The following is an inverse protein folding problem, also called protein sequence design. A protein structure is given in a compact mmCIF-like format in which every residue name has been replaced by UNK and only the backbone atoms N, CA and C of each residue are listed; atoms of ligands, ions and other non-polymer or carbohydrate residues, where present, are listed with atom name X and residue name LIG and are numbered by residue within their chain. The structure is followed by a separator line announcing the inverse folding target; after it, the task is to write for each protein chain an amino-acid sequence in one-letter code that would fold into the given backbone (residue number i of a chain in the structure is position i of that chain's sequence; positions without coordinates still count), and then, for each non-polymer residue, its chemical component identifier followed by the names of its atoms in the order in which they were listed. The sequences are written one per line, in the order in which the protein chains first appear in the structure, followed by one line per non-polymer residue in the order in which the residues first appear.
data_IF_042660922784
#
_entry.id   IF_042660922784
#
_cell.length_a   1.000
_cell.length_b   1.000
_cell.length_c   1.000
_cell.angle_alpha   90.00
_cell.angle_beta   90.00
_cell.angle_gamma   90.00
#
_symmetry.space_group_name_H-M   'P 1'
#
loop_
_entity.id
_entity.type
_entity.pdbx_description
1 polymer ?
#
# COMPACT_ATOMS: atom_id res chain seq x y z
N UNK A 1 -24.56 12.07 -1.28
CA UNK A 1 -23.57 11.32 -1.70
C UNK A 1 -23.22 9.76 -1.68
N UNK A 2 -22.64 8.77 -2.83
CA UNK A 2 -22.71 7.53 -2.44
C UNK A 2 -21.76 6.90 -1.41
N UNK A 3 -21.12 6.13 -0.46
CA UNK A 3 -20.38 5.83 -0.39
C UNK A 3 -19.78 5.11 -0.90
N UNK A 4 -18.46 4.95 -1.49
CA UNK A 4 -17.28 4.58 -1.77
C UNK A 4 -17.42 2.60 -1.60
N UNK A 5 -17.64 2.13 -0.59
CA UNK A 5 -18.06 0.78 -0.73
C UNK A 5 -19.47 0.26 -0.96
N UNK A 6 -20.68 1.28 -1.32
CA UNK A 6 -21.69 0.69 -1.68
C UNK A 6 -21.58 1.81 -3.49
N UNK A 7 -20.56 1.62 -4.19
CA UNK A 7 -20.81 2.33 -5.37
C UNK A 7 -19.72 0.99 -5.94
N UNK A 8 -18.24 0.45 -5.85
CA UNK A 8 -17.99 -0.49 -5.40
C UNK A 8 -18.67 -1.71 -5.74
N UNK A 9 -19.85 -2.41 -5.14
CA UNK A 9 -21.12 -3.21 -4.91
C UNK A 9 -22.08 -2.65 -6.08
N UNK A 10 -22.10 -1.68 -6.74
CA UNK A 10 -22.87 -1.56 -8.13
C UNK A 10 -22.03 -2.12 -9.35
N UNK A 11 -20.36 -2.11 -9.24
CA UNK A 11 -19.68 -2.74 -10.38
C UNK A 11 -19.37 -4.65 -10.11
N UNK A 12 -19.26 -4.23 -8.88
CA UNK A 12 -18.94 -5.85 -8.95
C UNK A 12 -20.19 -6.89 -8.81
N UNK A 13 -21.43 -6.53 -9.09
CA UNK A 13 -22.81 -7.18 -9.05
C UNK A 13 -22.48 -7.73 -10.88
N UNK A 14 -21.68 -6.85 -11.56
CA UNK A 14 -21.65 -7.38 -13.37
C UNK A 14 -19.90 -7.60 -13.20
N UNK A 15 -18.96 -7.08 -13.18
CA UNK A 15 -17.90 -7.24 -12.83
C UNK A 15 -16.75 -8.43 -12.13
N UNK A 16 -17.42 -9.19 -11.83
CA UNK A 16 -16.77 -10.58 -11.23
C UNK A 16 -16.49 -11.38 -11.56
N UNK A 17 -15.70 -12.68 -11.13
CA UNK A 17 -15.51 -14.05 -11.44
C UNK A 17 -16.13 -14.78 -12.18
N UNK A 18 -17.54 -14.76 -11.70
CA UNK A 18 -18.62 -15.62 -12.33
C UNK A 18 -19.04 -15.13 -13.61
N UNK A 19 -19.08 -13.72 -14.12
CA UNK A 19 -20.03 -12.81 -14.76
C UNK A 19 -19.24 -12.85 -16.14
N UNK A 20 -17.58 -12.59 -16.06
CA UNK A 20 -16.29 -12.24 -16.56
C UNK A 20 -15.93 -13.36 -16.94
N UNK A 21 -16.06 -14.39 -17.96
CA UNK A 21 -15.75 -15.41 -18.15
C UNK A 21 -14.32 -15.29 -19.16
N UNK A 22 -13.22 -16.11 -18.53
CA UNK A 22 -12.09 -16.03 -19.87
C UNK A 22 -10.44 -14.67 -19.51
N UNK A 23 -11.12 -13.90 -18.38
CA UNK A 23 -10.18 -12.80 -17.96
C UNK A 23 -10.43 -12.75 -16.26
N UNK A 24 -9.44 -12.54 -15.65
CA UNK A 24 -9.57 -12.40 -14.36
C UNK A 24 -9.30 -10.68 -14.42
N UNK A 25 -10.40 -10.30 -13.14
CA UNK A 25 -9.73 -8.85 -12.75
C UNK A 25 -9.09 -8.35 -11.48
N UNK A 26 -8.32 -7.65 -12.48
CA UNK A 26 -7.04 -7.44 -11.14
C UNK A 26 -7.56 -6.69 -9.81
N UNK A 27 -6.93 -6.93 -8.53
CA UNK A 27 -7.22 -6.56 -7.10
C UNK A 27 -7.17 -4.72 -7.84
N UNK A 28 -8.20 -4.14 -7.03
CA UNK A 28 -8.44 -2.70 -6.96
C UNK A 28 -9.08 -2.14 -8.03
N UNK A 29 -8.61 -3.11 -9.37
CA UNK A 29 -9.60 -2.05 -10.56
C UNK A 29 -10.93 -1.59 -10.64
N UNK A 30 -11.99 -2.33 -10.07
CA UNK A 30 -13.37 -1.93 -9.84
C UNK A 30 -13.01 -1.08 -8.30
N UNK A 31 -12.29 -0.51 -7.54
CA UNK A 31 -12.07 0.38 -6.55
C UNK A 31 -11.47 1.27 -7.01
N UNK A 32 -10.72 1.53 -7.53
CA UNK A 32 -9.94 2.43 -8.22
C UNK A 32 -11.24 3.31 -9.42
N UNK A 33 -11.75 2.78 -9.92
CA UNK A 33 -12.85 3.29 -10.70
C UNK A 33 -13.89 3.74 -10.27
N UNK A 34 -14.29 3.11 -9.08
CA UNK A 34 -15.16 3.68 -7.92
C UNK A 34 -15.16 4.67 -7.49
N UNK A 35 -13.93 4.98 -7.11
CA UNK A 35 -13.20 5.78 -6.22
C UNK A 35 -12.89 7.41 -7.10
N UNK A 36 -12.93 6.86 -8.46
CA UNK A 36 -12.39 8.29 -9.05
C UNK A 36 -13.88 8.74 -9.72
N UNK A 37 -15.32 7.69 -9.72
CA UNK A 37 -16.78 8.28 -9.85
C UNK A 37 -16.93 8.63 -8.80
N UNK A 38 -16.33 8.21 -7.67
CA UNK A 38 -17.34 9.25 -6.52
C UNK A 38 -16.82 10.45 -5.75
N UNK A 39 -15.49 11.01 -6.10
CA UNK A 39 -14.85 12.18 -6.42
C UNK A 39 -15.42 12.64 -7.17
N UNK A 40 -15.49 13.07 -8.57
CA UNK A 40 -16.11 13.42 -9.01
C UNK A 40 -17.31 14.04 -9.22
N UNK A 41 -18.11 13.38 -8.36
CA UNK A 41 -19.45 13.87 -7.37
C UNK A 41 -19.36 14.32 -5.92
N UNK A 42 -18.16 14.50 -5.80
CA UNK A 42 -18.11 15.15 -4.13
C UNK A 42 -17.68 16.87 -4.47
N UNK A 43 -18.31 17.58 -3.52
CA UNK A 43 -18.06 18.74 -3.40
C UNK A 43 -16.41 19.23 -2.70
N UNK A 44 -15.76 20.10 -3.05
CA UNK A 44 -14.67 20.36 -2.50
C UNK A 44 -14.83 20.49 -1.43
N UNK A 45 -13.50 20.29 -0.22
CA UNK A 45 -14.05 20.51 1.24
C UNK A 45 -13.49 22.37 1.49
N UNK A 46 -14.58 22.55 2.05
CA UNK A 46 -14.46 24.34 3.01
C UNK A 46 -13.07 24.47 3.70
N UNK A 47 -12.78 23.35 4.47
CA UNK A 47 -11.86 23.27 5.68
C UNK A 47 -10.48 22.92 4.99
N UNK A 48 -9.50 24.09 5.14
CA UNK A 48 -8.43 23.92 4.87
C UNK A 48 -7.11 22.91 5.11
N UNK A 49 -6.67 21.79 5.49
CA UNK A 49 -6.55 20.51 5.05
C UNK A 49 -7.40 19.65 5.47
N UNK A 50 -8.31 19.15 4.55
CA UNK A 50 -8.72 18.17 4.39
C UNK A 50 -9.04 18.28 2.97
N UNK A 51 -8.01 17.17 2.50
CA UNK A 51 -8.32 16.73 0.80
C UNK A 51 -9.32 16.19 0.45
N UNK A 52 -9.83 16.14 -1.08
CA UNK A 52 -10.96 15.57 -1.56
C UNK A 52 -10.86 14.07 -1.20
N UNK A 53 -10.14 13.18 -1.51
CA UNK A 53 -9.58 12.29 -1.70
C UNK A 53 -10.05 11.28 0.00
N UNK A 54 -9.52 12.19 1.52
CA UNK A 54 -9.72 12.23 3.01
C UNK A 54 -11.46 12.66 3.32
N UNK A 55 -11.58 13.13 2.47
CA UNK A 55 -12.82 13.57 2.40
C UNK A 55 -13.67 12.29 2.30
N UNK A 56 -13.47 11.58 1.15
CA UNK A 56 -14.12 10.65 0.55
C UNK A 56 -13.47 9.15 1.31
N UNK A 57 -12.78 9.32 2.17
CA UNK A 57 -12.51 8.50 3.35
C UNK A 57 -13.09 8.27 4.90
N UNK A 58 -13.12 9.74 5.12
CA UNK A 58 -14.10 9.79 5.84
C UNK A 58 -15.78 9.05 5.92
N UNK A 59 -16.03 10.19 4.26
CA UNK A 59 -17.40 9.13 4.26
C UNK A 59 -17.75 7.76 3.98
N UNK A 60 -16.49 7.60 3.65
CA UNK A 60 -16.65 5.80 3.60
C UNK A 60 -16.27 4.98 5.33
N UNK A 61 -15.95 5.88 6.39
CA UNK A 61 -16.36 4.93 7.51
C UNK A 61 -15.01 5.06 7.96
N UNK A 62 -13.89 5.49 7.24
CA UNK A 62 -12.18 5.42 7.93
C UNK A 62 -12.43 6.83 9.03
N UNK A 63 -11.00 6.68 9.83
CA UNK A 63 -11.36 7.67 10.95
C UNK A 63 -9.68 8.63 10.47
N UNK A 64 -9.70 9.47 10.60
CA UNK A 64 -9.22 10.55 10.58
C UNK A 64 -8.19 10.97 11.86
N UNK A 65 -6.59 11.76 12.00
CA UNK A 65 -6.75 12.56 13.32
C UNK A 65 -7.50 13.14 13.20
N UNK A 66 -7.83 13.93 14.02
CA UNK A 66 -8.39 15.28 14.30
C UNK A 66 -10.13 15.70 13.57
N UNK A 67 -10.64 13.96 13.41
CA UNK A 67 -11.67 14.15 13.08
C UNK A 67 -12.72 13.47 13.59
N UNK A 68 -13.95 13.54 14.27
CA UNK A 68 -14.82 13.13 15.00
C UNK A 68 -16.17 12.80 14.14
N UNK A 69 -16.68 12.16 14.79
CA UNK A 69 -17.74 11.72 13.68
C UNK A 69 -19.26 12.91 13.92
N UNK A 70 -18.71 13.98 14.87
CA UNK A 70 -19.28 15.12 14.58
C UNK A 70 -18.90 16.05 13.10
N UNK A 71 -17.53 16.07 13.26
CA UNK A 71 -17.22 16.98 12.37
C UNK A 71 -17.18 16.26 10.65
N UNK A 72 -17.70 15.01 10.38
CA UNK A 72 -18.02 14.04 9.40
C UNK A 72 -19.41 14.59 8.76
N UNK A 73 -20.25 14.91 10.37
CA UNK A 73 -22.12 15.21 10.15
C UNK A 73 -21.87 16.50 9.27
N UNK A 74 -21.42 17.64 10.00
CA UNK A 74 -20.90 18.68 9.59
C UNK A 74 -20.49 18.87 8.11
N UNK A 75 -19.52 18.00 8.16
CA UNK A 75 -19.38 18.41 6.24
C UNK A 75 -20.26 17.60 5.41
N UNK A 76 -20.85 16.37 5.87
CA UNK A 76 -22.35 16.58 5.09
C UNK A 76 -23.61 17.42 5.04
N UNK A 77 -23.93 18.10 6.37
CA UNK A 77 -24.57 19.40 5.87
C UNK A 77 -24.60 20.68 5.61
N UNK A 78 -22.54 20.70 5.12
CA UNK A 78 -22.31 21.73 4.31
C UNK A 78 -22.45 21.50 2.71
N UNK A 79 -22.62 20.42 2.52
CA UNK A 79 -22.53 19.69 1.08
C UNK A 79 -24.11 19.68 0.89
N UNK A 80 -24.46 20.98 -0.22
CA UNK A 80 -25.88 20.73 -0.41
C UNK A 80 -25.95 20.18 -2.00
N UNK A 81 -24.86 20.52 -2.55
CA UNK A 81 -25.37 20.23 -4.22
C UNK A 81 -24.59 18.49 -4.25
N UNK A 82 -24.15 18.08 -3.31
CA UNK A 82 -23.06 17.09 -3.60
C UNK A 82 -23.74 15.57 -3.98
N UNK A 83 -23.23 15.20 -5.09
CA UNK A 83 -23.73 14.28 -5.91
C UNK A 83 -25.03 14.38 -6.84
N UNK A 84 -25.33 15.44 -7.15
CA UNK A 84 -26.28 16.10 -8.26
C UNK A 84 -25.23 16.00 -9.31
N UNK A 85 -23.97 16.30 -9.30
CA UNK A 85 -22.99 16.38 -10.64
C UNK A 85 -22.24 15.01 -10.21
N UNK A 86 -21.45 14.85 -11.55
CA UNK A 86 -20.03 13.68 -12.24
C UNK A 86 -20.27 12.80 -12.79
N UNK A 87 -20.00 12.29 -12.61
CA UNK A 87 -19.83 10.98 -13.46
C UNK A 87 -20.79 9.72 -12.79
N UNK A 88 -21.65 9.25 -13.30
CA UNK A 88 -22.52 8.73 -13.27
C UNK A 88 -22.15 6.47 -13.59
N UNK A 89 -22.60 6.25 -12.77
CA UNK A 89 -22.19 4.70 -12.63
C UNK A 89 -22.64 4.32 -13.97
N UNK A 90 -23.11 4.44 -15.07
CA UNK A 90 -23.45 3.94 -16.10
C UNK A 90 -22.40 4.25 -17.26
N UNK A 91 -21.73 5.28 -17.14
CA UNK A 91 -20.05 5.48 -17.68
C UNK A 91 -19.21 4.90 -17.42
N UNK A 92 -19.02 4.61 -16.51
CA UNK A 92 -18.22 3.67 -15.67
C UNK A 92 -17.98 2.11 -15.99
N UNK A 93 -19.61 1.70 -15.69
CA UNK A 93 -19.78 0.25 -16.56
C UNK A 93 -19.30 0.42 -18.18
N UNK A 94 -19.52 1.51 -18.74
CA UNK A 94 -19.64 1.74 -19.78
C UNK A 94 -17.92 0.82 -20.86
N UNK A 95 -17.21 2.16 -19.58
CA UNK A 95 -15.53 2.07 -19.46
C UNK A 95 -14.97 0.67 -18.92
N UNK A 96 -15.99 0.02 -18.12
CA UNK A 96 -15.02 -1.34 -17.37
C UNK A 96 -15.11 -2.16 -18.71
N UNK A 97 -16.63 -2.18 -19.66
CA UNK A 97 -16.89 -3.18 -20.57
C UNK A 97 -15.81 -3.21 -21.89
N UNK A 98 -15.83 -1.72 -22.32
CA UNK A 98 -14.74 -1.92 -22.97
C UNK A 98 -13.30 -1.96 -23.01
N UNK A 99 -12.46 -1.69 -21.91
CA UNK A 99 -11.41 -2.06 -21.02
C UNK A 99 -11.41 -3.71 -21.18
N UNK A 100 -12.34 -4.36 -20.80
CA UNK A 100 -12.44 -5.62 -21.08
C UNK A 100 -12.27 -6.43 -22.28
N UNK A 101 -13.07 -5.90 -23.62
CA UNK A 101 -12.57 -6.05 -24.62
C UNK A 101 -11.61 -5.36 -25.15
N UNK A 102 -10.74 -4.24 -25.02
CA UNK A 102 -9.95 -3.68 -26.00
C UNK A 102 -8.45 -4.65 -25.78
N UNK A 103 -8.13 -5.10 -25.02
CA UNK A 103 -6.77 -6.43 -24.60
C UNK A 103 -7.22 -7.76 -25.36
N UNK A 104 -7.82 -7.95 -26.59
CA UNK A 104 -8.12 -9.64 -26.40
C UNK A 104 -7.37 -10.82 -26.19
N UNK A 105 -5.56 -9.92 -26.24
CA UNK A 105 -4.62 -11.09 -25.84
C UNK A 105 -4.38 -11.05 -23.67
N UNK A 106 -4.84 -10.32 -23.72
CA UNK A 106 -4.68 -9.89 -21.92
C UNK A 106 -5.45 -10.90 -21.32
N UNK A 107 -5.25 -11.79 -20.15
CA UNK A 107 -5.75 -12.33 -19.25
C UNK A 107 -5.88 -11.89 -17.77
N UNK A 108 -5.57 -10.74 -17.74
CA UNK A 108 -6.47 -9.87 -16.62
C UNK A 108 -6.65 -8.46 -17.43
N UNK A 109 -7.40 -8.31 -16.63
CA UNK A 109 -7.31 -6.66 -16.54
C UNK A 109 -7.30 -6.15 -15.19
N UNK A 110 -6.35 -4.82 -15.30
CA UNK A 110 -5.82 -4.22 -14.28
C UNK A 110 -6.51 -2.91 -14.35
N UNK A 111 -6.34 -1.85 -13.12
CA UNK A 111 -6.72 -0.14 -13.04
C UNK A 111 -6.17 0.46 -14.06
N UNK A 112 -5.06 0.26 -14.46
CA UNK A 112 -4.63 1.65 -15.64
C UNK A 112 -5.28 0.81 -16.32
N UNK A 113 -5.78 -0.20 -17.01
CA UNK A 113 -6.63 -0.14 -18.24
C UNK A 113 -8.14 0.47 -18.57
N UNK A 114 -8.49 0.59 -17.05
CA UNK A 114 -9.76 1.10 -16.68
C UNK A 114 -9.46 2.41 -16.59
N UNK A 115 -8.66 3.15 -16.05
CA UNK A 115 -8.41 4.34 -15.65
C UNK A 115 -8.55 5.45 -16.91
N UNK A 116 -7.54 4.46 -18.33
CA UNK A 116 -7.15 5.13 -19.18
C UNK A 116 -8.96 5.33 -20.17
N UNK A 117 -9.30 3.77 -20.25
CA UNK A 117 -10.43 4.03 -20.60
C UNK A 117 -11.71 5.09 -20.29
N UNK A 118 -12.02 5.67 -19.12
CA UNK A 118 -12.08 6.73 -18.33
C UNK A 118 -11.95 7.78 -18.62
N UNK A 119 -10.80 7.70 -18.60
CA UNK A 119 -9.73 9.43 -19.63
C UNK A 119 -10.05 9.82 -20.56
N UNK A 120 -10.10 8.66 -21.42
CA UNK A 120 -9.74 8.60 -22.83
C UNK A 120 -11.56 9.18 -23.36
N UNK A 121 -12.16 8.31 -22.57
CA UNK A 121 -14.16 8.76 -22.68
C UNK A 121 -14.40 10.00 -22.52
N UNK A 122 -13.59 10.79 -21.60
CA UNK A 122 -14.15 12.11 -21.40
C UNK A 122 -14.33 12.79 -22.61
N UNK A 123 -13.91 13.14 -23.64
CA UNK A 123 -13.44 14.02 -24.59
C UNK A 123 -14.80 13.57 -25.46
N UNK A 124 -15.17 12.47 -25.22
CA UNK A 124 -16.60 12.47 -26.31
C UNK A 124 -17.75 12.34 -25.17
N UNK A 125 -18.07 12.70 -24.07
CA UNK A 125 -18.83 12.42 -23.47
C UNK A 125 -19.63 14.14 -23.16
N UNK A 126 -20.89 13.22 -23.63
CA UNK A 126 -22.06 14.20 -24.11
C UNK A 126 -22.48 15.00 -22.98
N UNK A 127 -22.59 14.90 -21.79
CA UNK A 127 -23.04 15.45 -20.77
C UNK A 127 -21.58 16.23 -20.11
N UNK A 128 -20.51 16.44 -20.83
CA UNK A 128 -19.63 16.78 -19.93
C UNK A 128 -18.84 17.35 -21.23
N UNK A 129 -19.52 18.59 -21.37
CA UNK A 129 -19.25 20.09 -22.01
C UNK A 129 -18.01 20.60 -22.15
N UNK A 130 -17.62 21.49 -21.04
CA UNK A 130 -16.99 21.98 -20.67
C UNK A 130 -15.57 21.48 -19.93
N UNK A 131 -14.48 22.26 -20.71
CA UNK A 131 -13.10 22.06 -20.18
C UNK A 131 -12.73 22.00 -19.13
N UNK A 132 -13.34 22.91 -18.36
CA UNK A 132 -12.19 22.92 -16.93
C UNK A 132 -13.30 21.45 -16.24
N UNK A 133 -14.21 21.20 -16.69
CA UNK A 133 -14.76 20.12 -15.92
C UNK A 133 -13.92 18.74 -16.17
N UNK A 134 -13.38 18.89 -17.57
CA UNK A 134 -12.35 17.91 -18.03
C UNK A 134 -11.55 17.56 -17.49
N UNK A 135 -11.09 18.89 -17.07
CA UNK A 135 -9.46 18.96 -16.49
C UNK A 135 -9.74 18.54 -15.14
N UNK A 136 -10.56 19.36 -14.18
CA UNK A 136 -10.84 18.60 -13.00
C UNK A 136 -10.94 16.88 -12.85
N UNK A 137 -12.03 16.36 -13.98
CA UNK A 137 -11.60 15.04 -13.38
C UNK A 137 -10.06 14.35 -13.99
N UNK A 138 -9.26 14.73 -15.39
CA UNK A 138 -8.00 14.76 -15.02
C UNK A 138 -7.31 14.66 -14.21
N UNK A 139 -7.50 15.35 -13.58
CA UNK A 139 -7.03 15.93 -12.01
C UNK A 139 -7.28 14.57 -10.85
N UNK A 140 -8.49 14.73 -10.92
CA UNK A 140 -9.05 13.53 -9.83
C UNK A 140 -8.64 12.13 -10.15
N UNK A 141 -8.08 12.08 -11.43
CA UNK A 141 -8.08 10.53 -12.50
C UNK A 141 -6.26 10.58 -11.66
N UNK A 142 -5.30 11.56 -11.70
CA UNK A 142 -4.03 11.27 -10.98
C UNK A 142 -4.24 11.37 -9.25
N UNK A 143 -4.88 11.74 -8.54
CA UNK A 143 -4.78 11.39 -7.56
C UNK A 143 -5.37 10.22 -7.27
N UNK A 144 -6.52 9.60 -7.55
CA UNK A 144 -6.93 7.77 -7.54
C UNK A 144 -5.99 7.22 -8.38
N UNK A 145 -4.84 7.33 -9.19
CA UNK A 145 -3.53 6.96 -10.00
C UNK A 145 -2.24 7.07 -8.30
N UNK A 146 -2.25 7.83 -8.06
CA UNK A 146 -1.64 8.16 -6.46
C UNK A 146 -1.97 7.25 -5.73
N UNK A 147 -3.12 7.19 -5.02
CA UNK A 147 -3.61 6.25 -4.15
C UNK A 147 -3.20 5.16 -4.45
N UNK A 148 -4.20 4.31 -5.52
CA UNK A 148 -3.38 2.88 -6.17
C UNK A 148 -2.09 2.66 -5.85
N UNK A 149 -0.75 3.68 -6.30
CA UNK A 149 0.85 3.48 -6.04
C UNK A 149 0.79 3.32 -4.93
N UNK A 150 0.59 3.93 -4.00
CA UNK A 150 0.60 3.71 -2.41
C UNK A 150 -0.18 2.14 -1.65
N UNK A 151 -1.62 1.79 -2.12
CA UNK A 151 -1.98 0.60 -1.85
C UNK A 151 -0.57 -0.24 -2.51
N UNK A 152 -0.67 -0.51 -3.83
CA UNK A 152 -0.01 -1.50 -4.35
C UNK A 152 1.86 -1.56 -3.54
N UNK A 153 2.23 -0.13 -3.42
CA UNK A 153 3.54 -0.46 -2.50
C UNK A 153 3.78 -1.12 -1.22
N UNK A 154 2.78 -0.69 -0.81
CA UNK A 154 2.05 -1.59 0.98
C UNK A 154 1.70 -2.79 0.67
N UNK A 155 1.15 -3.78 -0.37
CA UNK A 155 0.81 -4.51 -0.44
C UNK A 155 2.18 -5.48 -0.91
N UNK A 156 2.88 -5.11 -2.06
CA UNK A 156 4.36 -5.56 -2.32
C UNK A 156 5.75 -5.58 -1.23
N UNK A 157 5.46 -4.71 -0.41
CA UNK A 157 6.36 -4.38 0.87
C UNK A 157 5.75 -5.40 1.92
N UNK A 158 4.76 -5.52 2.00
CA UNK A 158 3.95 -6.27 3.18
C UNK A 158 4.37 -8.10 2.72
N UNK A 159 4.39 -7.94 1.40
CA UNK A 159 4.06 -9.37 0.82
C UNK A 159 6.14 -10.05 0.71
N UNK A 160 6.78 -9.63 0.75
CA UNK A 160 8.51 -9.40 0.92
C UNK A 160 8.26 -9.65 2.17
N UNK A 161 7.84 -8.84 3.04
CA UNK A 161 8.27 -8.32 4.56
C UNK A 161 7.80 -10.05 5.41
N UNK A 162 6.81 -10.89 4.32
CA UNK A 162 5.93 -12.19 5.08
C UNK A 162 6.63 -13.39 5.64
N UNK A 163 8.53 -12.86 4.88
CA UNK A 163 9.41 -13.72 5.44
C UNK A 163 9.83 -13.79 6.73
N UNK A 164 9.03 -14.51 7.69
CA UNK A 164 8.91 -15.04 8.96
C UNK A 164 10.23 -15.65 9.34
N UNK A 165 10.47 -15.86 8.58
CA UNK A 165 12.24 -16.53 9.62
C UNK A 165 13.57 -15.30 9.19
N UNK A 166 13.36 -14.09 8.20
CA UNK A 166 14.25 -13.39 7.94
C UNK A 166 13.96 -12.34 9.12
N UNK A 167 12.23 -12.15 9.46
CA UNK A 167 11.87 -11.23 10.34
C UNK A 167 12.53 -11.70 12.01
N UNK A 168 12.27 -13.14 12.39
CA UNK A 168 13.09 -13.55 13.43
C UNK A 168 14.59 -13.37 13.08
N UNK A 169 15.14 -13.15 12.69
CA UNK A 169 17.03 -13.16 12.45
C UNK A 169 17.02 -11.81 12.53
N UNK A 170 16.67 -10.96 12.34
CA UNK A 170 16.57 -9.47 12.24
C UNK A 170 15.83 -9.22 13.27
N UNK A 171 15.32 -9.54 14.38
CA UNK A 171 14.12 -8.73 15.23
C UNK A 171 15.80 -9.95 16.06
N UNK A 172 16.04 -11.34 16.51
CA UNK A 172 16.90 -11.80 17.42
C UNK A 172 18.30 -10.72 17.39
N UNK A 173 19.07 -10.44 16.04
CA UNK A 173 20.14 -9.63 16.18
C UNK A 173 19.46 -8.25 16.68
N UNK A 174 18.27 -7.77 16.41
CA UNK A 174 17.97 -6.20 16.97
C UNK A 174 17.98 -6.05 18.31
N UNK A 175 17.59 -7.33 18.92
CA UNK A 175 17.62 -7.76 20.72
C UNK A 175 18.49 -8.27 21.41
N UNK A 176 19.70 -8.61 21.05
CA UNK A 176 20.60 -8.99 21.07
C UNK A 176 21.47 -7.65 21.49
N UNK A 177 21.38 -7.01 20.28
CA UNK A 177 21.99 -5.60 20.20
C UNK A 177 21.66 -4.68 21.71
N UNK A 178 20.30 -4.81 21.30
CA UNK A 178 19.51 -3.83 22.52
C UNK A 178 19.78 -4.07 23.74
N UNK A 179 20.02 -5.88 24.21
CA UNK A 179 20.17 -5.93 25.71
C UNK A 179 21.84 -5.84 26.05
N UNK A 180 22.49 -6.24 25.07
CA UNK A 180 24.23 -5.78 24.61
C UNK A 180 24.46 -3.63 25.47
N UNK A 181 23.78 -3.17 24.38
CA UNK A 181 23.80 -1.84 24.76
C UNK A 181 23.11 -1.11 25.97
N UNK A 182 21.88 -1.63 26.46
CA UNK A 182 20.98 -1.39 27.60
C UNK A 182 21.83 -1.84 29.19
N UNK A 183 22.72 -2.93 28.95
CA UNK A 183 23.07 -3.70 30.19
C UNK A 183 24.78 -3.07 30.00
N UNK A 184 25.15 -2.64 29.06
CA UNK A 184 26.71 -2.30 28.95
C UNK A 184 27.19 -3.71 28.95
N UNK A 185 27.17 -4.80 28.29
CA UNK A 185 27.51 -6.03 27.76
C UNK A 185 27.80 -6.04 26.73
N UNK A 186 28.79 -7.04 26.01
CA UNK A 186 29.04 -7.15 24.53
C UNK A 186 28.30 -8.02 24.20
N UNK A 187 28.13 -8.32 22.97
CA UNK A 187 27.34 -8.95 22.21
C UNK A 187 28.39 -9.85 21.18
N UNK A 188 28.08 -11.78 21.67
CA UNK A 188 28.85 -12.63 21.10
C UNK A 188 28.48 -12.58 19.74
N UNK A 189 29.49 -12.47 19.07
CA UNK A 189 29.66 -12.49 17.22
C UNK A 189 29.80 -14.25 16.85
N UNK A 190 28.29 -14.47 16.45
CA UNK A 190 28.14 -15.99 16.02
C UNK A 190 29.20 -17.01 15.14
N UNK A 191 29.94 -16.16 14.27
CA UNK A 191 30.87 -16.46 13.35
C UNK A 191 32.53 -16.65 14.14
N UNK A 192 32.90 -15.24 14.42
CA UNK A 192 33.95 -15.27 15.17
C UNK A 192 34.34 -15.81 16.93
N UNK A 193 33.10 -16.02 17.31
CA UNK A 193 32.75 -16.09 18.57
C UNK A 193 33.58 -15.29 19.60
N UNK A 194 33.90 -14.11 19.08
CA UNK A 194 34.72 -12.95 20.38
C UNK A 194 33.04 -11.83 20.40
N UNK A 195 33.73 -11.60 21.05
CA UNK A 195 32.83 -10.23 22.29
C UNK A 195 32.60 -8.99 21.31
N UNK A 196 32.01 -8.14 20.46
CA UNK A 196 31.83 -7.04 19.68
C UNK A 196 30.89 -6.44 20.68
N UNK A 197 31.22 -5.00 20.48
CA UNK A 197 30.06 -3.56 20.99
C UNK A 197 28.93 -3.68 20.06
N UNK A 198 28.00 -3.62 21.05
CA UNK A 198 26.63 -3.26 20.54
C UNK A 198 26.72 -2.61 19.21
N UNK A 199 26.24 -2.79 18.05
CA UNK A 199 26.16 -2.21 16.86
C UNK A 199 24.83 -1.42 16.61
N UNK A 200 25.35 -0.20 17.45
CA UNK A 200 24.23 0.69 17.54
C UNK A 200 23.91 1.70 15.61
N UNK A 201 24.71 1.38 14.95
CA UNK A 201 24.28 1.70 13.42
C UNK A 201 23.00 0.43 12.95
N UNK A 202 22.66 -0.99 13.29
CA UNK A 202 22.53 -2.30 12.84
C UNK A 202 20.87 -1.17 13.72
N UNK A 203 21.14 -1.22 15.11
CA UNK A 203 19.84 -0.71 15.59
C UNK A 203 19.17 1.06 15.08
N UNK A 204 19.95 1.93 14.74
CA UNK A 204 18.98 2.94 14.18
C UNK A 204 19.12 2.93 12.91
N UNK A 205 19.02 2.04 12.18
CA UNK A 205 18.55 1.83 10.90
C UNK A 205 17.22 0.88 10.85
N UNK A 206 16.50 0.51 12.03
CA UNK A 206 15.43 -0.02 12.14
C UNK A 206 14.47 1.17 13.21
N UNK A 207 15.39 1.50 14.10
CA UNK A 207 14.27 2.71 14.79
C UNK A 207 14.06 3.91 13.69
N UNK A 208 15.09 4.05 12.72
CA UNK A 208 14.73 5.28 12.28
C UNK A 208 13.55 4.94 11.23
N UNK A 209 13.20 3.67 10.66
CA UNK A 209 11.93 3.64 9.72
C UNK A 209 10.55 3.93 10.75
N UNK A 210 10.48 3.99 11.97
CA UNK A 210 9.42 4.41 12.45
C UNK A 210 9.80 5.73 13.19
N UNK A 211 10.71 6.24 12.39
CA UNK A 211 10.96 8.15 13.06
C UNK A 211 11.13 8.45 14.70
N UNK A 212 11.91 7.34 15.17
CA UNK A 212 12.51 7.82 16.33
C UNK A 212 13.63 7.92 16.34
N UNK A 213 13.55 9.84 16.72
CA UNK A 213 14.82 10.17 17.05
C UNK A 213 16.21 10.41 17.50
N UNK A 214 16.96 10.62 17.29
CA UNK A 214 18.54 10.43 18.10
C UNK A 214 18.18 10.06 19.51
N UNK A 215 17.57 11.51 20.10
CA UNK A 215 17.07 11.88 21.28
C UNK A 215 16.45 11.22 22.05
N UNK A 216 15.50 10.07 21.59
CA UNK A 216 14.51 9.42 22.20
C UNK A 216 14.89 7.78 21.70
N UNK A 217 16.20 7.31 21.03
CA UNK A 217 16.66 6.18 21.07
C UNK A 217 17.06 5.16 22.33
N UNK A 218 17.17 6.16 23.54
CA UNK A 218 17.75 5.22 25.17
C UNK A 218 16.61 4.81 25.08
N UNK A 219 15.00 5.83 25.15
CA UNK A 219 14.09 5.92 25.68
C UNK A 219 13.46 4.42 25.15
N UNK A 220 13.36 4.35 23.98
CA UNK A 220 12.61 3.13 23.08
C UNK A 220 13.18 2.08 23.36
N UNK A 221 15.02 1.67 23.62
CA UNK A 221 15.33 0.37 23.94
C UNK A 221 15.09 0.28 25.06
N UNK A 222 14.83 0.74 26.07
CA UNK A 222 14.40 0.79 27.46
C UNK A 222 13.24 0.47 27.54
N UNK A 223 12.37 0.45 26.76
CA UNK A 223 10.94 0.46 26.54
C UNK A 223 10.31 -1.17 25.74
N UNK A 224 11.67 -1.31 25.12
CA UNK A 224 11.66 -2.54 24.34
C UNK A 224 12.99 -3.56 25.43
N UNK A 225 13.51 -3.31 26.23
CA UNK A 225 13.87 -4.17 27.17
C UNK A 225 12.71 -4.45 27.78
N UNK A 226 11.89 -3.60 28.81
CA UNK A 226 11.02 -3.64 29.98
C UNK A 226 9.93 -4.43 29.60
N UNK A 227 9.60 -4.51 28.04
CA UNK A 227 8.69 -5.14 27.99
C UNK A 227 8.84 -6.65 27.57
N UNK A 228 9.97 -6.55 27.02
CA UNK A 228 10.40 -8.29 27.25
C UNK A 228 10.58 -8.88 28.57
N UNK A 229 11.01 -7.68 29.47
CA UNK A 229 11.41 -8.28 30.63
C UNK A 229 10.15 -8.69 31.54
N UNK A 230 9.40 -7.86 31.53
CA UNK A 230 7.66 -8.33 31.82
C UNK A 230 6.93 -9.68 31.07
N UNK A 231 7.31 -9.43 30.33
CA UNK A 231 6.95 -10.85 29.40
C UNK A 231 7.14 -12.00 30.24
N UNK A 232 8.83 -12.21 30.31
CA UNK A 232 9.38 -13.14 30.96
C UNK A 232 9.44 -13.09 32.37
N UNK A 233 9.04 -12.22 33.09
CA UNK A 233 8.08 -12.35 34.51
C UNK A 233 6.95 -12.95 34.26
N UNK A 234 6.00 -13.26 33.53
CA UNK A 234 5.06 -13.62 33.50
C UNK A 234 4.81 -15.27 32.52
N UNK A 235 6.11 -15.80 32.33
CA UNK A 235 6.19 -16.89 32.27
C UNK A 235 6.14 -17.10 30.32
N UNK A 236 6.11 -15.61 29.74
CA UNK A 236 5.49 -15.47 28.43
C UNK A 236 7.04 -15.69 27.66
N UNK A 237 6.85 -16.40 26.56
CA UNK A 237 8.27 -15.47 25.91
C UNK A 237 7.65 -14.56 24.71
N UNK A 238 9.14 -13.98 24.34
CA UNK A 238 8.77 -12.59 23.55
C UNK A 238 8.05 -12.78 22.02
N UNK A 239 7.40 -12.33 21.75
CA UNK A 239 6.92 -12.42 20.07
C UNK A 239 7.09 -10.85 19.57
N UNK A 240 7.97 -10.69 18.17
CA UNK A 240 7.75 -9.12 18.23
C UNK A 240 6.88 -8.82 16.95
N UNK A 241 5.55 -9.96 16.92
CA UNK A 241 4.07 -9.57 16.75
C UNK A 241 3.31 -8.64 17.72
N UNK A 242 4.33 -8.93 19.30
CA UNK A 242 3.21 -8.24 19.72
C UNK A 242 3.09 -6.90 20.41
N UNK A 243 4.57 -6.32 19.22
CA UNK A 243 4.15 -4.94 19.42
C UNK A 243 4.38 -4.23 18.06
N UNK A 244 3.39 -3.46 18.02
CA UNK A 244 2.88 -2.99 16.44
C UNK A 244 4.41 -2.24 16.16
N UNK A 245 4.56 -1.19 17.10
CA UNK A 245 5.57 -0.54 16.42
C UNK A 245 6.93 -1.08 16.00
N UNK A 246 7.56 -2.08 16.84
CA UNK A 246 8.67 -2.95 16.87
C UNK A 246 8.65 -3.87 15.11
N UNK A 247 7.16 -4.30 14.97
CA UNK A 247 6.83 -5.17 14.36
C UNK A 247 6.89 -4.08 13.09
N UNK A 248 6.56 -3.25 12.83
CA UNK A 248 6.60 -2.02 11.37
C UNK A 248 7.75 -2.25 11.23
N UNK A 249 8.99 -1.54 12.26
CA UNK A 249 9.93 -1.12 12.11
C UNK A 249 10.73 -2.17 11.40
N UNK A 250 10.82 -3.41 12.18
CA UNK A 250 11.28 -4.79 10.70
C UNK A 250 10.83 -4.72 9.63
N UNK A 251 10.01 -4.61 9.61
CA UNK A 251 9.19 -5.10 7.86
C UNK A 251 9.94 -3.77 7.18
N UNK A 252 9.49 -2.97 7.75
CA UNK A 252 10.09 -1.65 6.75
C UNK A 252 12.04 -1.71 6.37
N UNK A 253 12.68 -2.21 7.83
CA UNK A 253 13.95 -2.67 7.13
C UNK A 253 13.91 -3.81 6.83
N UNK A 254 13.48 -5.18 6.67
CA UNK A 254 13.53 -5.98 6.36
C UNK A 254 13.37 -5.89 4.82
N UNK A 255 12.29 -5.24 4.08
CA UNK A 255 11.68 -4.55 3.30
C UNK A 255 13.47 -3.81 2.61
N UNK A 256 13.56 -3.02 2.86
CA UNK A 256 14.91 -1.97 2.62
C UNK A 256 16.23 -2.82 2.54
N UNK A 257 16.42 -3.76 3.27
CA UNK A 257 17.31 -5.20 3.06
C UNK A 257 16.84 -5.87 1.87
N UNK A 258 16.15 -6.01 1.66
CA UNK A 258 15.72 -7.15 0.68
C UNK A 258 15.00 -6.28 -0.85
N UNK A 259 15.01 -4.87 -0.92
CA UNK A 259 14.32 -4.40 -2.49
C UNK A 259 15.82 -4.70 -3.26
N UNK A 260 16.93 -4.47 -2.94
CA UNK A 260 18.16 -4.71 -4.03
C UNK A 260 18.41 -5.88 -4.03
N UNK A 261 18.07 -7.04 -3.14
CA UNK A 261 18.51 -8.05 -3.30
C UNK A 261 17.89 -9.26 -4.15
N UNK A 262 16.02 -8.50 -4.41
CA UNK A 262 15.33 -9.40 -5.16
C UNK A 262 15.16 -8.43 -6.61
N UNK A 263 16.41 -7.79 -6.33
CA UNK A 263 16.70 -6.74 -8.05
C UNK A 263 15.12 -6.52 -8.52
N UNK A 264 14.80 -5.83 -7.49
CA UNK A 264 13.16 -5.02 -8.34
C UNK A 264 13.43 -4.44 -9.83
N UNK A 265 14.73 -3.88 -9.56
CA UNK A 265 14.93 -2.88 -11.20
C UNK A 265 16.07 -3.84 -11.74
N UNK A 266 16.23 -5.10 -11.90
CA UNK A 266 16.26 -6.44 -12.61
C UNK A 266 14.42 -7.42 -13.43
N UNK A 267 13.69 -7.00 -12.52
CA UNK A 267 12.56 -7.35 -13.11
C UNK A 267 12.28 -6.76 -14.41
N UNK A 268 12.51 -5.39 -14.54
CA UNK A 268 12.60 -5.03 -15.77
C UNK A 268 13.47 -5.41 -17.25
N UNK A 269 14.62 -6.60 -16.84
CA UNK A 269 15.30 -7.28 -17.64
C UNK A 269 14.99 -8.45 -17.99
N UNK A 270 14.88 -8.94 -19.05
CA UNK A 270 14.46 -10.41 -19.53
C UNK A 270 15.18 -11.77 -18.76
N UNK A 271 17.16 -11.28 -18.22
CA UNK A 271 17.71 -12.16 -17.41
C UNK A 271 17.56 -12.09 -15.88
N UNK A 272 16.98 -12.81 -15.52
CA UNK A 272 16.85 -13.16 -14.53
C UNK A 272 18.01 -14.27 -13.66
N UNK A 273 18.37 -14.49 -12.65
CA UNK A 273 18.83 -15.87 -12.08
C UNK A 273 17.77 -16.64 -11.41
N UNK A 274 18.41 -18.12 -11.54
CA UNK A 274 17.09 -19.14 -10.78
C UNK A 274 17.26 -18.96 -9.28
N UNK A 275 17.72 -18.34 -8.76
CA UNK A 275 18.15 -18.05 -7.10
C UNK A 275 17.06 -16.51 -7.02
N UNK A 276 16.91 -15.39 -7.48
CA UNK A 276 15.91 -14.48 -8.02
C UNK A 276 15.16 -14.44 -8.03
N UNK A 277 14.34 -15.40 -9.32
CA UNK A 277 13.22 -15.98 -9.60
C UNK A 277 12.45 -16.57 -8.73
N UNK A 278 12.93 -17.66 -8.04
CA UNK A 278 12.27 -18.63 -6.66
C UNK A 278 12.06 -17.70 -5.55
N UNK A 279 12.77 -16.26 -5.59
CA UNK A 279 12.20 -15.44 -4.24
C UNK A 279 11.32 -14.33 -5.39
N UNK A 280 11.25 -14.18 -6.44
CA UNK A 280 9.85 -13.56 -6.76
C UNK A 280 8.73 -14.42 -6.85
N UNK A 281 8.59 -15.44 -7.08
CA UNK A 281 7.71 -16.66 -6.96
C UNK A 281 7.13 -16.80 -5.55
N UNK A 282 7.83 -16.43 -4.82
CA UNK A 282 7.37 -16.46 -3.61
C UNK A 282 6.67 -15.66 -3.29
N UNK A 283 7.26 -14.32 -3.67
CA UNK A 283 6.60 -12.64 -3.42
C UNK A 283 4.78 -12.75 -3.74
N UNK A 284 4.84 -13.53 -5.13
CA UNK A 284 4.23 -13.73 -6.41
C UNK A 284 2.74 -14.50 -5.54
N UNK A 285 3.18 -15.44 -4.86
CA UNK A 285 2.56 -16.45 -4.33
C UNK A 285 1.80 -16.07 -3.06
N UNK A 286 2.38 -14.85 -2.74
CA UNK A 286 1.71 -13.95 -1.39
C UNK A 286 0.70 -13.14 -1.46
N UNK A 287 1.16 -12.31 -2.83
CA UNK A 287 0.15 -11.62 -3.58
C UNK A 287 -1.20 -12.45 -4.14
N UNK A 288 -1.26 -13.51 -4.57
CA UNK A 288 -2.30 -14.22 -4.89
C UNK A 288 -2.91 -14.55 -4.13
N UNK A 289 -2.36 -14.98 -3.20
CA UNK A 289 -3.10 -15.78 -1.56
C UNK A 289 -3.54 -14.66 -0.87
N UNK A 290 -3.07 -13.63 -0.68
CA UNK A 290 -3.26 -12.45 0.47
C UNK A 290 -4.09 -11.69 0.10
N UNK A 291 -3.89 -11.26 -1.15
CA UNK A 291 -4.80 -10.18 -2.14
C UNK A 291 -5.53 -10.57 -3.34
N UNK A 292 -5.13 -11.78 -3.76
CA UNK A 292 -6.14 -12.03 -4.70
C UNK A 292 -5.88 -12.49 -6.41
N UNK A 293 -4.43 -11.63 -6.61
CA UNK A 293 -4.13 -11.14 -7.87
C UNK A 293 -3.93 -12.67 -8.15
N UNK A 294 -4.01 -12.71 -9.37
CA UNK A 294 -3.25 -14.41 -10.50
C UNK A 294 -1.88 -13.70 -10.93
N UNK A 295 -1.04 -14.77 -11.84
CA UNK A 295 0.23 -14.78 -12.44
C UNK A 295 0.40 -13.66 -13.09
N UNK A 296 -0.19 -12.88 -13.98
CA UNK A 296 -0.35 -12.12 -14.88
C UNK A 296 -0.57 -10.55 -14.21
N UNK A 297 -1.02 -10.59 -13.25
CA UNK A 297 -1.50 -9.16 -12.31
C UNK A 297 -0.43 -9.03 -11.47
N UNK A 298 0.20 -10.38 -10.30
CA UNK A 298 0.89 -10.25 -9.82
C UNK A 298 2.74 -9.70 -10.15
N UNK A 299 2.80 -10.37 -11.46
CA UNK A 299 4.01 -10.17 -12.66
C UNK A 299 4.13 -8.36 -12.74
N UNK A 300 2.74 -8.02 -13.24
CA UNK A 300 2.53 -6.44 -13.63
C UNK A 300 2.51 -5.84 -12.30
N UNK A 301 1.97 -6.02 -11.46
CA UNK A 301 2.12 -4.91 -9.98
C UNK A 301 3.77 -5.33 -9.86
N UNK A 302 4.29 -6.30 -9.95
CA UNK A 302 6.06 -6.33 -9.23
C UNK A 302 6.79 -5.65 -10.37
N UNK A 303 6.47 -5.49 -11.66
CA UNK A 303 6.98 -4.73 -12.31
C UNK A 303 6.86 -3.20 -12.05
N UNK A 304 5.53 -3.31 -11.71
CA UNK A 304 5.19 -1.45 -11.88
C UNK A 304 5.29 -0.97 -10.68
N UNK A 305 5.58 -1.65 -9.22
CA UNK A 305 6.26 -0.99 -7.80
C UNK A 305 7.83 -1.03 -8.33
N UNK A 306 8.23 -1.84 -8.82
CA UNK A 306 9.86 -1.99 -9.02
C UNK A 306 9.96 -0.17 -9.88
N UNK A 307 9.28 0.03 -11.36
CA UNK A 307 9.48 1.07 -11.52
C UNK A 307 9.55 2.10 -10.86
N UNK A 308 8.70 2.23 -9.97
CA UNK A 308 8.56 3.48 -8.99
C UNK A 308 9.75 3.28 -8.27
N UNK A 309 10.19 2.78 -7.24
CA UNK A 309 11.11 2.62 -6.76
C UNK A 309 12.96 2.82 -7.65
N UNK A 310 12.73 2.58 -8.36
CA UNK A 310 13.82 2.97 -9.54
C UNK A 310 13.72 3.88 -9.67
N UNK A 311 12.64 4.75 -10.16
CA UNK A 311 12.50 6.48 -10.38
C UNK A 311 12.85 6.93 -8.76
N UNK A 312 11.99 6.87 -7.57
CA UNK A 312 12.66 7.08 -6.38
C UNK A 312 14.52 7.41 -5.98
N UNK A 313 14.76 6.52 -6.11
CA UNK A 313 16.40 5.84 -6.27
C UNK A 313 16.99 7.22 -7.11
N UNK A 314 16.59 7.71 -8.28
CA UNK A 314 17.06 8.97 -9.27
C UNK A 314 17.11 9.81 -8.66
N UNK A 315 15.80 10.43 -7.66
CA UNK A 315 15.74 11.71 -6.75
C UNK A 315 16.55 11.89 -5.55
N UNK A 316 17.47 10.88 -4.76
CA UNK A 316 17.81 11.05 -4.11
C UNK A 316 19.44 10.98 -4.24
#
# INVERSE_FOLDING_TARGET
VTRLSDEIKIYEKDYNRRKVRGKHIAPHTIEMAAMWAVLTRLEDPKHAGLTLLQKLKLYNGQTLPGFTEENIKELKDEATSEGMMGISPRYVQDKLSNALVAHPEATSVNPFMVLNELEAGLKHHSLISSEDVRERYREILSVVKEEYENIVKNEVQRAIAADEDALKRLCGNYIDNIKAYTQREKVKNKFTGQYDEPDERLMRSIEEKIDIPDSRKDDFRREIMNYIGALSIDGKTFDYRSNERLHKALQLKLFEDQKDSIKLTSLVSNVVDQDTQQKIDVVKGRLIRDYGYDDESATDVLNFVASIFARGDAHD
#
